data_IF_133915700060
#
_entry.id   IF_133915700060
#
_cell.length_a   1.000
_cell.length_b   1.000
_cell.length_c   1.000
_cell.angle_alpha   90.00
_cell.angle_beta   90.00
_cell.angle_gamma   90.00
#
_symmetry.space_group_name_H-M   'P 1'
#
loop_
_entity.id
_entity.type
_entity.pdbx_description
1 polymer ?
#
# COMPACT_ATOMS: atom_id res chain seq x y z
N UNK A 1 14.66 -7.27 2.47
CA UNK A 1 14.16 -7.91 1.42
C UNK A 1 14.08 -6.67 0.39
N UNK A 2 14.64 -6.69 -1.12
CA UNK A 2 14.55 -5.55 -1.85
C UNK A 2 12.91 -6.05 -2.76
N UNK A 3 11.99 -5.75 -2.79
CA UNK A 3 10.94 -6.23 -3.89
C UNK A 3 10.75 -5.42 -4.79
N UNK A 4 11.17 -4.97 -6.43
CA UNK A 4 10.83 -4.40 -7.39
C UNK A 4 10.12 -4.98 -8.44
N UNK A 5 8.80 -3.96 -8.63
CA UNK A 5 7.79 -5.15 -9.61
C UNK A 5 7.19 -3.75 -10.25
N UNK A 6 8.16 -3.60 -11.71
CA UNK A 6 7.60 -2.74 -12.97
C UNK A 6 8.02 -1.43 -12.31
N UNK A 7 7.69 -0.42 -12.13
CA UNK A 7 7.72 1.03 -11.94
C UNK A 7 7.80 1.27 -10.53
N UNK A 8 7.48 0.05 -9.36
CA UNK A 8 7.65 0.88 -8.34
C UNK A 8 8.92 -0.32 -7.35
N UNK A 9 9.17 -0.45 -6.62
CA UNK A 9 10.24 -0.74 -5.13
C UNK A 9 9.94 -0.50 -4.01
N UNK A 10 9.87 -1.77 -3.45
CA UNK A 10 9.60 -1.90 -1.89
C UNK A 10 10.72 -2.62 -1.07
N UNK A 11 11.67 -1.64 0.09
CA UNK A 11 12.66 -2.18 0.95
C UNK A 11 11.90 -2.65 1.76
N UNK A 12 11.19 -4.16 2.09
CA UNK A 12 11.24 -4.58 3.57
C UNK A 12 11.90 -5.28 3.96
N UNK A 13 11.76 -5.70 5.72
CA UNK A 13 12.43 -6.19 6.59
C UNK A 13 11.88 -7.60 6.20
N UNK A 14 12.73 -8.70 6.20
CA UNK A 14 12.79 -9.89 5.62
C UNK A 14 11.99 -11.07 6.27
N UNK A 15 11.25 -10.11 7.55
CA UNK A 15 9.96 -11.45 8.01
C UNK A 15 8.45 -10.67 7.23
N UNK A 16 8.57 -9.62 6.43
CA UNK A 16 7.49 -9.65 5.48
C UNK A 16 7.22 -10.82 4.55
N UNK A 17 6.26 -11.30 4.53
CA UNK A 17 6.03 -11.97 3.44
C UNK A 17 4.84 -12.35 2.75
N UNK A 18 4.85 -12.33 0.96
CA UNK A 18 3.97 -11.94 0.48
C UNK A 18 2.74 -13.04 0.68
N UNK A 19 1.69 -12.48 0.56
CA UNK A 19 0.56 -12.72 0.64
C UNK A 19 -0.13 -13.10 -0.63
N UNK A 20 -0.50 -12.07 -0.77
CA UNK A 20 -1.18 -12.11 -2.15
C UNK A 20 -0.24 -10.23 -3.35
N UNK A 21 -0.46 -10.61 -5.05
CA UNK A 21 -0.64 -9.84 -5.34
C UNK A 21 -1.54 -9.54 -6.45
N UNK A 22 -1.62 -8.30 -6.70
CA UNK A 22 -2.85 -8.24 -7.78
C UNK A 22 -1.92 -7.30 -8.43
N UNK A 23 -2.07 -7.56 -9.99
CA UNK A 23 -1.68 -6.60 -10.93
C UNK A 23 -2.51 -6.62 -12.53
N UNK A 24 -3.37 -5.34 -12.40
CA UNK A 24 -4.60 -5.20 -13.14
C UNK A 24 -3.69 -3.62 -14.14
N UNK A 25 -4.17 -3.66 -15.09
CA UNK A 25 -4.33 -2.08 -15.98
C UNK A 25 -4.29 -1.07 -15.05
N UNK A 26 -3.44 -0.27 -14.84
CA UNK A 26 -3.58 1.25 -13.74
C UNK A 26 -3.72 0.94 -12.58
N UNK A 27 -3.88 -0.43 -12.07
CA UNK A 27 -3.83 -0.56 -10.52
C UNK A 27 -2.96 -1.99 -9.93
N UNK A 28 -1.54 -1.71 -9.15
CA UNK A 28 -1.11 -2.56 -8.31
C UNK A 28 -1.51 -3.01 -7.02
N UNK A 29 -1.40 -3.77 -6.46
CA UNK A 29 -1.62 -4.72 -5.12
C UNK A 29 -0.76 -5.50 -4.42
N UNK A 30 0.31 -5.42 -3.42
CA UNK A 30 0.88 -6.23 -3.00
C UNK A 30 0.78 -6.36 -1.24
N UNK A 31 0.18 -7.31 -0.57
CA UNK A 31 -0.20 -7.56 0.37
C UNK A 31 1.38 -8.77 0.97
N UNK A 32 1.70 -8.08 2.19
CA UNK A 32 2.18 -8.52 3.13
C UNK A 32 2.02 -9.00 4.34
N UNK A 33 2.57 -9.86 5.06
CA UNK A 33 2.24 -10.57 6.81
C UNK A 33 3.36 -10.46 7.31
N UNK A 34 3.54 -10.13 8.48
CA UNK A 34 4.55 -10.35 9.73
C UNK A 34 3.84 -10.89 10.35
N UNK A 35 4.29 -11.45 12.11
CA UNK A 35 3.64 -11.95 12.84
C UNK A 35 2.71 -10.75 13.77
N UNK A 36 2.62 -9.60 13.67
CA UNK A 36 1.76 -8.41 13.83
C UNK A 36 0.93 -7.84 13.18
N UNK A 37 1.45 -7.93 12.02
CA UNK A 37 0.43 -7.27 11.17
C UNK A 37 0.14 -7.18 9.51
N UNK A 38 -0.77 -6.92 8.63
CA UNK A 38 -0.73 -7.45 7.47
C UNK A 38 -0.49 -5.94 6.60
N UNK A 39 0.03 -5.83 6.04
CA UNK A 39 1.13 -4.13 5.20
C UNK A 39 0.26 -4.44 3.67
N UNK A 40 -0.38 -3.74 3.07
CA UNK A 40 -0.95 -3.36 1.76
C UNK A 40 0.03 -2.07 1.10
N UNK A 41 0.65 -2.77 0.13
CA UNK A 41 1.26 -1.55 -0.41
C UNK A 41 0.42 -1.30 -2.06
N UNK A 42 -0.03 -0.37 -2.18
CA UNK A 42 -0.83 0.02 -3.55
C UNK A 42 -0.11 1.00 -4.48
N UNK A 43 -0.74 1.02 -5.79
CA UNK A 43 -0.04 2.12 -6.70
C UNK A 43 -1.36 2.01 -7.63
N UNK A 44 -2.02 3.30 -8.49
CA UNK A 44 -3.02 3.57 -9.27
C UNK A 44 -2.09 4.35 -10.28
N UNK A 45 -2.82 4.42 -10.98
CA UNK A 45 -2.63 5.64 -12.64
C UNK A 45 -3.42 5.36 -13.45
N UNK A 46 -3.42 6.08 -14.27
CA UNK A 46 -2.86 7.83 -14.22
C UNK A 46 -3.69 8.29 -13.24
N UNK A 47 -3.22 9.16 -12.32
CA UNK A 47 -3.76 10.06 -11.20
C UNK A 47 -4.16 11.04 -11.78
N UNK A 48 -4.13 11.77 -12.73
CA UNK A 48 -4.79 12.74 -13.35
C UNK A 48 -6.20 12.76 -13.91
N UNK A 49 -6.27 10.87 -14.38
CA UNK A 49 -7.65 10.37 -14.52
C UNK A 49 -8.62 10.31 -13.34
N UNK A 50 -7.82 9.31 -12.21
CA UNK A 50 -8.51 8.77 -11.40
C UNK A 50 -9.09 9.98 -10.39
N UNK A 51 -8.53 11.18 -10.41
CA UNK A 51 -8.59 12.72 -9.46
C UNK A 51 -9.32 13.45 -10.15
N UNK A 52 -9.66 12.90 -11.56
CA UNK A 52 -10.64 14.20 -12.48
C UNK A 52 -11.74 15.18 -11.63
N UNK A 53 -12.47 14.34 -11.02
CA UNK A 53 -13.56 14.45 -10.39
C UNK A 53 -13.43 14.40 -8.57
N UNK A 54 -12.44 13.77 -7.93
CA UNK A 54 -12.44 12.92 -6.81
C UNK A 54 -11.25 13.68 -5.98
N UNK A 55 -11.30 13.97 -4.83
CA UNK A 55 -10.50 14.73 -4.18
C UNK A 55 -9.58 13.22 -3.85
N UNK A 56 -8.23 13.08 -3.15
CA UNK A 56 -7.53 12.26 -3.23
C UNK A 56 -8.06 11.52 -1.97
N UNK A 57 -8.62 11.92 -0.75
CA UNK A 57 -9.05 11.56 0.18
C UNK A 57 -10.11 10.69 -0.16
N UNK A 58 -11.13 11.08 -0.80
CA UNK A 58 -12.49 10.57 -1.67
C UNK A 58 -12.09 9.35 -2.30
N UNK A 59 -11.28 9.18 -3.10
CA UNK A 59 -10.52 7.74 -3.98
C UNK A 59 -9.70 6.96 -3.04
N UNK A 60 -9.18 7.39 -2.01
CA UNK A 60 -8.68 6.29 -0.81
C UNK A 60 -9.67 5.73 -0.55
N UNK A 61 -11.04 6.62 0.37
CA UNK A 61 -12.17 5.97 0.94
C UNK A 61 -12.70 5.00 0.52
N UNK A 62 -13.00 5.62 -0.67
CA UNK A 62 -13.57 4.15 -2.07
C UNK A 62 -12.81 3.20 -2.42
N UNK A 63 -11.33 3.46 -2.31
CA UNK A 63 -10.67 2.09 -2.66
C UNK A 63 -10.22 1.10 -1.95
N UNK A 64 -9.83 1.97 -0.18
CA UNK A 64 -9.52 0.69 0.62
C UNK A 64 -10.71 1.12 1.40
N UNK A 65 -11.51 1.38 1.48
CA UNK A 65 -12.85 1.32 2.16
C UNK A 65 -12.24 2.00 3.73
N UNK A 66 -11.88 3.16 3.58
CA UNK A 66 -11.28 3.71 4.91
C UNK A 66 -12.12 4.61 5.48
N UNK A 67 -13.48 4.69 5.97
CA UNK A 67 -14.60 5.45 6.78
C UNK A 67 -13.78 6.92 6.75
N UNK A 68 -14.40 8.00 6.61
CA UNK A 68 -14.49 9.41 6.59
C UNK A 68 -13.56 10.23 7.80
N UNK A 69 -14.16 9.63 9.01
CA UNK A 69 -13.89 10.07 10.03
C UNK A 69 -12.85 9.47 10.78
N UNK A 70 -11.95 8.99 10.25
CA UNK A 70 -10.48 8.31 10.38
C UNK A 70 -9.25 9.21 9.89
N UNK A 71 -9.41 9.73 8.80
CA UNK A 71 -8.42 10.64 8.12
C UNK A 71 -8.23 11.58 9.64
N UNK A 72 -6.83 11.76 9.62
CA UNK A 72 -6.42 12.85 10.12
C UNK A 72 -5.64 13.99 9.69
N UNK A 73 -5.39 13.36 8.75
CA UNK A 73 -4.31 14.97 7.77
C UNK A 73 -4.90 14.51 6.52
N UNK A 74 -4.97 15.86 5.26
CA UNK A 74 -5.26 16.01 4.21
C UNK A 74 -4.78 16.92 3.93
N UNK A 75 -3.62 16.92 2.91
CA UNK A 75 -3.57 17.58 1.54
C UNK A 75 -3.77 17.54 0.10
N UNK A 76 -3.62 18.29 -0.71
CA UNK A 76 -3.81 17.86 -2.26
C UNK A 76 -3.07 17.14 -2.76
N UNK A 77 -1.93 16.45 -1.96
CA UNK A 77 -1.00 16.01 -2.28
C UNK A 77 -0.94 14.50 -1.46
N UNK A 78 -1.48 14.40 -0.19
CA UNK A 78 -1.25 13.36 0.63
C UNK A 78 -2.16 13.52 1.37
N UNK A 79 -2.62 12.12 1.86
CA UNK A 79 -3.48 11.43 2.83
C UNK A 79 -3.39 10.65 4.07
N UNK A 80 -3.20 10.62 5.30
CA UNK A 80 -3.40 9.92 6.23
C UNK A 80 -4.86 9.80 7.14
N UNK A 81 -4.20 8.52 7.73
CA UNK A 81 -5.25 7.79 8.62
C UNK A 81 -5.07 6.64 9.55
N UNK A 82 -5.73 6.99 10.52
CA UNK A 82 -5.89 6.27 11.29
C UNK A 82 -6.60 5.70 12.70
N UNK A 83 -6.95 4.58 12.57
CA UNK A 83 -8.17 4.55 13.61
C UNK A 83 -9.05 2.73 13.63
N UNK A 84 -9.07 2.40 14.53
CA UNK A 84 -10.18 1.08 14.23
C UNK A 84 -11.43 0.66 13.01
N UNK A 85 -11.59 0.06 12.46
CA UNK A 85 -12.31 0.02 11.42
C UNK A 85 -13.05 -1.43 11.37
N UNK A 86 -14.51 -1.23 11.98
CA UNK A 86 -15.40 -2.03 12.20
C UNK A 86 -15.33 -3.15 11.29
N UNK A 87 -15.42 -4.55 10.71
CA UNK A 87 -15.56 -5.32 9.76
C UNK A 87 -16.96 -5.53 9.28
N UNK A 88 -16.69 -5.20 7.56
CA UNK A 88 -18.03 -5.27 7.13
C UNK A 88 -19.11 -5.77 7.29
N UNK A 89 -20.06 -5.18 7.66
CA UNK A 89 -22.14 -5.95 7.68
C UNK A 89 -21.46 -7.06 7.15
N UNK A 90 -22.21 -8.26 7.71
CA UNK A 90 -21.84 -9.74 6.70
C UNK A 90 -21.03 -10.36 7.32
N UNK A 91 -19.32 -10.43 7.70
CA UNK A 91 -18.81 -11.27 8.42
C UNK A 91 -19.37 -12.16 9.67
N UNK A 92 -18.83 -13.04 9.92
CA UNK A 92 -19.66 -14.08 11.15
C UNK A 92 -19.36 -12.98 12.60
N UNK A 93 -19.45 -11.95 12.81
CA UNK A 93 -19.51 -11.24 13.74
C UNK A 93 -19.64 -12.15 15.20
N UNK A 94 -21.16 -12.41 15.14
CA UNK A 94 -21.76 -12.96 16.16
C UNK A 94 -20.96 -13.87 16.59
N UNK A 95 -19.90 -14.78 15.95
CA UNK A 95 -19.65 -15.67 16.38
C UNK A 95 -18.28 -15.68 17.27
N UNK A 96 -17.57 -14.42 17.07
CA UNK A 96 -16.60 -14.06 18.05
C UNK A 96 -16.66 -12.49 18.48
N UNK A 97 -17.30 -12.26 19.22
CA UNK A 97 -17.79 -10.96 19.87
C UNK A 97 -16.40 -10.17 20.74
N UNK A 98 -15.48 -11.14 21.10
CA UNK A 98 -14.39 -10.74 22.00
C UNK A 98 -13.35 -10.52 21.32
N UNK A 99 -13.38 -10.54 20.31
CA UNK A 99 -12.07 -10.21 19.25
C UNK A 99 -12.25 -8.61 19.09
N UNK A 100 -10.83 -7.77 19.61
CA UNK A 100 -11.07 -6.13 18.82
C UNK A 100 -11.19 -5.59 17.76
N UNK A 101 -11.66 -4.88 17.03
CA UNK A 101 -11.54 -4.08 15.66
C UNK A 101 -10.33 -4.29 15.60
N UNK A 102 -9.77 -4.45 14.07
CA UNK A 102 -8.60 -4.37 13.50
C UNK A 102 -8.39 -2.64 13.93
N UNK A 103 -7.18 -2.49 14.34
CA UNK A 103 -6.54 -1.00 13.77
C UNK A 103 -5.78 -0.81 12.95
N UNK A 104 -6.41 0.09 11.78
CA UNK A 104 -5.82 0.38 10.40
C UNK A 104 -5.26 1.77 10.58
N UNK A 105 -4.33 1.79 9.79
CA UNK A 105 -3.74 3.37 9.62
C UNK A 105 -2.71 3.16 8.05
N UNK A 106 -2.74 4.32 7.43
CA UNK A 106 -2.35 4.58 6.36
C UNK A 106 -2.05 5.74 5.69
N UNK A 107 -1.17 5.70 4.75
CA UNK A 107 -1.23 7.16 4.20
C UNK A 107 -1.33 6.94 2.54
N UNK A 108 -1.41 7.84 2.09
CA UNK A 108 -1.14 7.65 0.55
C UNK A 108 -1.06 8.79 -0.27
N UNK A 109 -0.51 9.06 -1.49
CA UNK A 109 0.06 10.46 -1.67
C UNK A 109 0.34 10.54 -3.18
N UNK A 110 0.53 11.57 -3.80
CA UNK A 110 0.72 11.65 -4.82
C UNK A 110 2.62 12.17 -5.41
N UNK A 111 3.58 10.74 -6.21
CA UNK A 111 4.87 11.59 -5.96
C UNK A 111 5.27 12.39 -7.04
N UNK A 112 6.06 13.20 -6.45
CA UNK A 112 6.38 14.55 -7.48
C UNK A 112 6.33 14.09 -8.52
N UNK A 113 6.48 15.23 -9.92
CA UNK A 113 6.61 14.57 -11.03
C UNK A 113 5.88 13.18 -11.70
N UNK A 114 4.87 12.39 -11.00
CA UNK A 114 4.61 11.12 -11.35
C UNK A 114 3.10 11.13 -11.41
N UNK A 115 2.41 10.39 -12.43
CA UNK A 115 1.20 10.74 -12.68
C UNK A 115 0.36 9.63 -11.83
N UNK A 116 1.06 9.48 -10.75
CA UNK A 116 0.84 7.94 -10.03
C UNK A 116 0.09 8.38 -8.52
N UNK A 117 -0.36 7.11 -8.00
CA UNK A 117 -0.90 7.27 -6.21
C UNK A 117 -0.28 6.58 -5.71
N UNK A 118 0.41 6.63 -4.67
CA UNK A 118 1.21 5.31 -3.97
C UNK A 118 -0.23 5.52 -2.26
N UNK A 119 -0.04 4.43 -2.21
CA UNK A 119 -0.28 4.14 -1.00
C UNK A 119 0.37 2.72 -0.02
N UNK A 120 0.17 2.96 1.23
CA UNK A 120 0.61 2.21 2.41
C UNK A 120 -0.82 2.12 3.20
N UNK A 121 -1.02 0.48 3.50
CA UNK A 121 -1.78 0.44 4.76
C UNK A 121 -1.32 -0.66 5.44
N UNK A 122 -1.24 -0.38 6.58
CA UNK A 122 -1.20 -1.52 7.71
C UNK A 122 -2.31 -1.67 8.43
N UNK A 123 -2.38 -2.89 9.42
CA UNK A 123 -3.66 -3.83 9.84
C UNK A 123 -2.94 -4.45 11.24
N UNK A 124 -2.91 -4.28 12.42
CA UNK A 124 -2.72 -4.83 13.48
C UNK A 124 -3.78 -4.89 14.37
N UNK A 125 -3.65 -5.90 15.33
CA UNK A 125 -4.83 -5.99 16.24
C UNK A 125 -5.18 -4.94 17.53
N UNK A 126 -3.63 -4.22 17.70
CA UNK A 126 -3.77 -3.20 18.56
C UNK A 126 -3.01 -1.95 18.21
N UNK A 127 -2.92 -0.71 18.77
CA UNK A 127 -2.14 0.89 18.27
C UNK A 127 -0.96 0.02 19.10
N UNK A 128 -0.50 0.61 17.89
CA UNK A 128 1.58 0.57 18.26
C UNK A 128 2.23 -0.58 17.51
N UNK A 129 1.51 -1.64 17.59
CA UNK A 129 1.86 -2.80 16.97
C UNK A 129 2.60 -2.53 15.68
N UNK A 130 2.90 -3.49 15.27
CA UNK A 130 4.22 -3.48 13.75
C UNK A 130 5.29 -2.13 13.49
N UNK A 131 5.40 -2.36 12.26
CA UNK A 131 6.27 -0.96 11.94
C UNK A 131 5.93 0.13 12.10
N UNK A 132 6.55 0.90 12.26
CA UNK A 132 6.12 2.67 12.04
C UNK A 132 5.37 3.02 10.25
N UNK A 133 4.28 3.56 10.63
CA UNK A 133 4.19 3.70 9.01
C UNK A 133 5.11 4.84 8.37
N UNK A 134 5.94 5.89 8.74
CA UNK A 134 7.13 6.48 7.90
C UNK A 134 7.61 5.42 7.35
N UNK A 135 8.49 4.63 8.01
CA UNK A 135 9.39 3.61 7.49
C UNK A 135 8.64 2.81 6.61
N UNK A 136 7.62 2.25 6.47
CA UNK A 136 6.77 1.82 5.13
C UNK A 136 6.61 2.59 4.64
N UNK A 137 6.20 3.60 4.28
CA UNK A 137 6.22 4.51 3.46
C UNK A 137 7.22 5.23 2.69
N UNK A 138 8.40 5.23 3.19
CA UNK A 138 9.73 5.69 2.65
C UNK A 138 10.97 4.14 2.07
N UNK A 139 10.12 3.14 2.32
CA UNK A 139 10.46 1.81 1.73
C UNK A 139 9.85 2.02 0.46
N UNK A 140 8.56 2.54 0.15
CA UNK A 140 7.87 2.09 -1.14
C UNK A 140 8.53 3.60 -1.69
N UNK A 141 8.85 3.17 -3.02
CA UNK A 141 8.61 4.52 -3.81
C UNK A 141 8.35 3.97 -5.59
N UNK A 142 8.61 4.70 -6.35
CA UNK A 142 8.59 4.22 -7.88
C UNK A 142 9.72 4.44 -8.02
N UNK A 143 9.99 3.80 -9.52
CA UNK A 143 11.80 4.05 -9.46
C UNK A 143 11.41 5.26 -10.51
N UNK A 144 12.72 5.67 -11.09
CA UNK A 144 12.72 6.60 -12.18
C UNK A 144 12.03 6.61 -13.68
N UNK A 145 11.72 6.68 -14.23
CA UNK A 145 11.39 6.86 -15.69
C UNK A 145 12.57 6.45 -16.59
N UNK A 146 13.37 6.83 -16.52
CA UNK A 146 14.56 6.54 -17.41
C UNK A 146 15.23 5.30 -17.03
N UNK A 147 15.14 4.62 -17.03
CA UNK A 147 15.26 3.10 -17.03
C UNK A 147 15.29 2.58 -18.10
N UNK A 148 15.95 3.39 -18.79
CA UNK A 148 16.33 3.33 -20.50
C UNK A 148 17.95 2.15 -19.81
N UNK A 149 17.81 1.31 -18.79
CA UNK A 149 18.86 0.53 -18.44
C UNK A 149 18.76 -0.62 -19.70
N UNK A 150 19.52 -0.89 -20.92
CA UNK A 150 20.11 -1.65 -21.70
C UNK A 150 20.25 -3.22 -20.42
N UNK A 151 19.35 -3.70 -20.54
CA UNK A 151 19.81 -5.33 -19.80
C UNK A 151 20.56 -5.66 -19.89
N UNK A 152 21.24 -6.38 -19.41
CA UNK A 152 22.68 -6.88 -19.53
C UNK A 152 22.19 -8.25 -18.91
N UNK A 153 21.96 -9.16 -20.15
CA UNK A 153 21.90 -10.22 -20.43
C UNK A 153 23.04 -10.96 -19.53
N UNK A 154 23.51 -10.78 -18.21
CA UNK A 154 24.31 -11.80 -18.04
C UNK A 154 24.06 -13.26 -19.27
N UNK A 155 25.35 -12.84 -19.44
CA UNK A 155 25.82 -14.28 -20.53
C UNK A 155 26.77 -15.39 -19.56
N UNK A 156 25.89 -15.92 -18.95
CA UNK A 156 26.35 -17.13 -18.40
C UNK A 156 26.79 -18.08 -19.24
N UNK A 157 28.34 -18.25 -19.43
CA UNK A 157 28.70 -19.27 -20.36
C UNK A 157 27.90 -21.02 -19.88
N UNK A 158 27.14 -21.13 -20.70
CA UNK A 158 26.48 -22.96 -20.58
C UNK A 158 27.68 -23.69 -21.27
N UNK A 159 28.76 -23.94 -19.80
CA UNK A 159 29.73 -24.72 -19.76
C UNK A 159 28.96 -26.40 -20.16
N UNK A 160 29.92 -27.04 -20.88
CA UNK A 160 29.04 -28.29 -21.64
C UNK A 160 29.95 -29.74 -20.80
#
# INVERSE_FOLDING_TARGET
>A
VLWAVFDIQAKLPGEFRLLRHRFVPGAFHLLFRTRSETVGLYRWGPASVLLRNNSLQDFVAKRLAVPQGIFNAATGESVAWSGRIPPARGGRRWMTPWKPEPYHRGRAWRPPRRNKILAVQAVSAAVGEGYPLETLCDAFRTLPADGGGKGRLLDAPLDV
#
